data_IF_529215180229
#
_entry.id   IF_529215180229
#
_cell.length_a   1.000
_cell.length_b   1.000
_cell.length_c   1.000
_cell.angle_alpha   90.00
_cell.angle_beta   90.00
_cell.angle_gamma   90.00
#
_symmetry.space_group_name_H-M   'P 1'
#
loop_
_entity.id
_entity.type
_entity.pdbx_description
1 polymer ?
#
# COMPACT_ATOMS: atom_id res chain seq x y z
N UNK A 1 11.85 15.89 -16.08
CA UNK A 1 10.16 16.48 -16.03
C UNK A 1 9.01 15.44 -16.10
N UNK A 2 9.02 14.76 -17.55
CA UNK A 2 7.83 14.36 -18.02
C UNK A 2 8.36 12.81 -17.82
N UNK A 3 9.44 12.18 -17.74
CA UNK A 3 10.15 10.88 -17.32
C UNK A 3 9.63 10.71 -15.74
N UNK A 4 10.13 11.75 -15.03
CA UNK A 4 9.48 11.91 -13.74
C UNK A 4 8.26 12.06 -12.66
N UNK A 5 7.33 12.61 -14.03
CA UNK A 5 6.17 12.45 -13.73
C UNK A 5 5.57 11.14 -13.63
N UNK A 6 5.88 10.77 -15.16
CA UNK A 6 5.64 8.98 -15.13
C UNK A 6 6.11 8.41 -14.07
N UNK A 7 7.44 7.96 -13.80
CA UNK A 7 7.64 7.27 -13.18
C UNK A 7 7.15 7.52 -11.14
N UNK A 8 6.68 8.55 -11.08
CA UNK A 8 6.28 8.99 -9.72
C UNK A 8 4.36 8.56 -9.79
N UNK A 9 3.63 8.57 -10.94
CA UNK A 9 2.94 8.33 -11.00
C UNK A 9 3.10 6.40 -10.85
N UNK A 10 3.68 6.04 -11.85
CA UNK A 10 3.72 4.68 -11.56
C UNK A 10 4.11 3.57 -10.29
N UNK A 11 4.63 5.15 -9.20
CA UNK A 11 5.03 4.38 -7.93
C UNK A 11 3.61 4.12 -7.03
N UNK A 12 2.94 4.83 -7.55
CA UNK A 12 1.31 5.71 -6.53
C UNK A 12 1.11 4.21 -6.83
N UNK A 13 0.62 4.20 -8.65
CA UNK A 13 -0.05 2.80 -8.95
C UNK A 13 0.31 1.73 -8.43
N UNK A 14 1.70 1.42 -8.21
CA UNK A 14 2.27 0.07 -7.26
C UNK A 14 1.80 0.27 -6.03
N UNK A 15 1.59 1.34 -5.61
CA UNK A 15 1.43 1.70 -3.98
C UNK A 15 -0.06 1.36 -3.76
N UNK A 16 -0.96 1.95 -4.57
CA UNK A 16 -2.14 1.29 -4.78
C UNK A 16 -2.63 0.24 -4.81
N UNK A 17 -1.62 -0.89 -5.18
CA UNK A 17 -2.04 -2.26 -5.17
C UNK A 17 -2.57 -1.87 -7.20
N UNK A 18 -2.62 -1.65 -7.75
CA UNK A 18 -3.05 -1.68 -9.09
C UNK A 18 -2.32 -3.26 -9.29
N UNK A 19 -3.13 -4.32 -10.31
CA UNK A 19 -2.36 -5.59 -10.83
C UNK A 19 -1.36 -5.22 -12.20
N UNK A 20 -1.17 -4.22 -12.87
CA UNK A 20 -0.19 -4.21 -13.80
C UNK A 20 0.28 -2.47 -13.62
N UNK A 21 1.57 -2.95 -13.45
CA UNK A 21 2.41 -1.95 -12.87
C UNK A 21 3.62 -2.42 -14.17
N UNK A 22 4.82 -1.55 -14.68
CA UNK A 22 5.52 -1.56 -15.23
C UNK A 22 6.86 -1.80 -14.42
N UNK A 23 7.53 -2.70 -15.05
CA UNK A 23 8.94 -3.36 -14.45
C UNK A 23 10.05 -2.32 -14.20
N UNK A 24 10.17 -1.54 -14.91
CA UNK A 24 11.06 -0.21 -15.07
C UNK A 24 10.22 0.23 -14.32
N UNK A 25 9.25 0.75 -13.38
CA UNK A 25 9.15 1.38 -12.29
C UNK A 25 9.18 0.84 -11.03
N UNK A 26 9.01 -0.30 -10.73
CA UNK A 26 9.72 -0.83 -9.80
C UNK A 26 11.00 -1.32 -9.80
N UNK A 27 11.99 -1.35 -10.60
CA UNK A 27 13.28 -1.29 -11.09
C UNK A 27 13.97 0.06 -10.44
N UNK A 28 13.51 1.12 -10.80
CA UNK A 28 14.26 2.43 -10.54
C UNK A 28 13.51 2.92 -8.99
N UNK A 29 12.68 1.88 -8.86
CA UNK A 29 13.03 2.59 -6.60
C UNK A 29 13.21 1.08 -6.44
N UNK A 30 14.23 0.35 -6.60
CA UNK A 30 14.83 -0.57 -6.42
C UNK A 30 13.82 -1.97 -5.57
N UNK A 31 12.47 -1.92 -6.14
CA UNK A 31 11.30 -3.00 -5.53
C UNK A 31 10.88 -3.78 -6.00
N UNK A 32 11.17 -4.93 -5.14
CA UNK A 32 10.99 -6.22 -5.55
C UNK A 32 9.90 -6.55 -5.39
N UNK A 33 8.78 -7.83 -6.12
CA UNK A 33 7.78 -8.23 -5.77
C UNK A 33 6.53 -6.65 -6.18
N UNK A 34 5.32 -7.95 -6.11
CA UNK A 34 4.07 -6.86 -5.77
C UNK A 34 3.66 -6.48 -4.03
N UNK A 35 2.67 -6.10 -4.43
CA UNK A 35 2.27 -5.23 -2.87
C UNK A 35 0.81 -6.43 -2.93
N UNK A 36 1.23 -7.73 -2.03
CA UNK A 36 0.42 -8.09 -1.46
C UNK A 36 -0.06 -7.88 -0.21
N UNK A 37 -1.29 -8.70 0.36
CA UNK A 37 -2.01 -8.72 1.62
C UNK A 37 -0.82 -8.50 3.03
N UNK A 38 0.38 -9.42 2.73
CA UNK A 38 0.98 -9.60 3.72
C UNK A 38 2.27 -8.36 3.17
N UNK A 39 2.58 -7.86 2.08
CA UNK A 39 3.72 -6.74 1.93
C UNK A 39 3.00 -5.59 2.40
N UNK A 40 1.54 -5.37 2.48
CA UNK A 40 0.19 -4.21 2.55
C UNK A 40 0.75 -4.10 4.26
N UNK A 41 0.52 -4.76 5.00
CA UNK A 41 1.25 -4.85 6.38
C UNK A 41 2.74 -4.46 6.73
N UNK A 42 3.48 -5.26 5.77
CA UNK A 42 5.05 -4.49 6.34
C UNK A 42 5.08 -3.11 5.74
N UNK A 43 4.66 -2.60 4.99
CA UNK A 43 4.55 -1.29 4.17
C UNK A 43 4.06 -0.07 5.24
N UNK A 44 3.02 -0.56 5.97
CA UNK A 44 1.97 0.08 6.77
C UNK A 44 3.53 0.28 8.16
N UNK A 45 3.87 -0.21 8.59
CA UNK A 45 5.00 -0.66 9.70
C UNK A 45 6.05 0.67 8.98
N UNK A 46 6.32 0.04 7.82
CA UNK A 46 7.56 0.93 7.41
C UNK A 46 7.51 2.66 7.17
N UNK A 47 5.51 2.84 6.81
CA UNK A 47 5.36 4.30 6.89
C UNK A 47 5.13 4.95 8.21
N UNK A 48 4.83 3.72 9.65
CA UNK A 48 5.24 4.38 10.94
C UNK A 48 6.46 4.67 11.36
N UNK A 49 7.29 4.07 10.68
CA UNK A 49 8.74 3.86 11.30
C UNK A 49 9.07 5.74 10.67
N UNK A 50 8.82 6.35 9.33
CA UNK A 50 9.26 6.96 8.97
C UNK A 50 8.16 8.25 9.73
N UNK A 51 7.02 8.31 9.97
CA UNK A 51 6.14 9.06 10.61
C UNK A 51 6.85 9.48 12.00
N UNK A 52 7.37 8.41 12.67
CA UNK A 52 7.85 8.43 14.04
C UNK A 52 9.61 9.07 14.05
N UNK A 53 10.26 8.97 13.21
CA UNK A 53 11.69 9.68 12.15
C UNK A 53 11.25 10.90 12.34
N UNK A 54 10.17 11.30 11.48
CA UNK A 54 9.53 12.81 11.17
C UNK A 54 9.43 13.61 12.13
N UNK A 55 9.19 13.38 13.38
CA UNK A 55 8.71 13.94 14.77
C UNK A 55 7.20 14.15 14.87
N UNK A 56 6.75 13.53 13.79
CA UNK A 56 5.01 13.45 14.01
C UNK A 56 4.47 12.51 15.09
N UNK A 57 3.06 13.08 15.51
CA UNK A 57 2.29 12.23 16.38
C UNK A 57 2.05 10.57 16.51
N UNK A 58 1.65 10.70 15.33
CA UNK A 58 1.23 8.94 14.47
C UNK A 58 0.52 9.58 12.70
N UNK A 59 -0.32 8.15 13.52
CA UNK A 59 -1.38 7.88 11.99
C UNK A 59 -2.52 7.82 11.99
N UNK A 60 -3.34 8.59 11.82
CA UNK A 60 -5.01 8.15 11.59
C UNK A 60 -5.35 7.79 10.69
N UNK A 61 -5.56 6.53 10.67
CA UNK A 61 -6.47 5.44 9.82
C UNK A 61 -7.71 5.61 9.89
N UNK A 62 -9.01 6.14 8.60
CA UNK A 62 -10.18 5.78 9.07
C UNK A 62 -10.27 5.04 7.74
N UNK A 63 -11.32 4.01 8.08
CA UNK A 63 -11.62 3.10 7.75
C UNK A 63 -13.13 3.08 7.25
N UNK A 64 -13.69 3.36 6.08
CA UNK A 64 -15.21 3.37 5.39
C UNK A 64 -15.93 2.37 4.97
N UNK A 65 -16.32 2.07 5.40
CA UNK A 65 -17.68 0.52 4.68
C UNK A 65 -16.97 -0.56 5.43
N UNK A 66 -16.75 -0.70 6.32
CA UNK A 66 -16.29 -1.65 7.07
C UNK A 66 -17.70 -2.77 7.34
N UNK A 67 -18.49 -2.36 7.06
CA UNK A 67 -19.79 -3.26 7.15
C UNK A 67 -20.13 -4.56 6.00
N UNK A 68 -18.94 -4.10 4.95
CA UNK A 68 -19.20 -4.47 3.85
C UNK A 68 -18.37 -5.79 4.52
N UNK A 69 -17.33 -5.80 4.65
CA UNK A 69 -16.59 -7.28 5.67
C UNK A 69 -17.33 -7.84 6.68
N UNK A 70 -17.91 -7.14 6.86
CA UNK A 70 -19.06 -8.33 8.18
C UNK A 70 -19.57 -8.84 7.53
N UNK A 71 -20.70 -8.38 6.16
CA UNK A 71 -21.34 -8.57 5.73
C UNK A 71 -20.99 -10.18 4.68
N UNK A 72 -19.53 -10.29 4.51
CA UNK A 72 -19.09 -11.37 3.72
C UNK A 72 -18.94 -12.95 4.93
N UNK A 73 -19.18 -13.93 3.81
CA UNK A 73 -19.15 -15.04 4.74
C UNK A 73 -18.04 -15.39 5.53
N UNK A 74 -17.94 -16.35 6.83
CA UNK A 74 -17.47 -16.09 7.99
C UNK A 74 -15.99 -17.10 7.44
N UNK A 75 -15.45 -17.31 6.54
CA UNK A 75 -14.20 -18.04 6.03
C UNK A 75 -13.30 -17.28 5.45
N UNK A 76 -14.09 -16.40 5.27
CA UNK A 76 -13.54 -14.93 4.13
C UNK A 76 -13.71 -13.88 4.97
N UNK A 77 -14.15 -13.65 5.94
CA UNK A 77 -14.35 -12.28 7.05
C UNK A 77 -13.03 -12.81 8.05
N UNK A 78 -13.05 -13.83 8.89
CA UNK A 78 -11.95 -14.42 9.71
C UNK A 78 -10.20 -14.55 8.58
N UNK A 79 -9.74 -14.05 7.47
CA UNK A 79 -9.14 -13.74 6.81
C UNK A 79 -9.13 -12.08 6.90
N UNK A 80 -9.81 -11.33 6.66
CA UNK A 80 -9.82 -10.14 6.96
C UNK A 80 -9.65 -9.47 8.32
N UNK A 81 -9.65 -9.99 9.15
CA UNK A 81 -9.46 -9.70 10.40
C UNK A 81 -7.99 -10.16 11.14
#
# INVERSE_FOLDING_TARGET
>A
LADESALAEGLIAWLGGQPNVAAAVKRAAGVKGDLDSFGAMHFLAGLLTILRDSGRAGLVLVLDEAETLQRMRADTREKGL
#
